data_IF_830899544564
#
_entry.id   IF_830899544564
#
_cell.length_a   1.000
_cell.length_b   1.000
_cell.length_c   1.000
_cell.angle_alpha   90.00
_cell.angle_beta   90.00
_cell.angle_gamma   90.00
#
_symmetry.space_group_name_H-M   'P 1'
#
loop_
_entity.id
_entity.type
_entity.pdbx_description
1 polymer ?
#
# COMPACT_ATOMS: atom_id res chain seq x y z
N UNK A 1 -33.55 31.11 -12.79
CA UNK A 1 -32.98 30.36 -11.47
C UNK A 1 -32.94 28.95 -12.08
N UNK A 2 -31.60 28.60 -13.05
CA UNK A 2 -30.93 27.44 -13.89
C UNK A 2 -29.88 26.96 -13.66
N UNK A 3 -29.58 25.80 -13.24
CA UNK A 3 -28.51 25.22 -12.58
C UNK A 3 -27.43 25.50 -13.61
N UNK A 4 -26.55 25.52 -12.66
CA UNK A 4 -25.01 25.39 -13.32
C UNK A 4 -24.89 24.20 -13.35
N UNK A 5 -24.84 23.50 -14.32
CA UNK A 5 -23.90 22.42 -14.59
C UNK A 5 -22.86 22.10 -14.39
N UNK A 6 -21.96 21.88 -13.52
CA UNK A 6 -20.60 21.85 -13.01
C UNK A 6 -19.89 20.72 -13.63
N UNK A 7 -19.13 21.11 -14.75
CA UNK A 7 -18.31 20.14 -15.91
C UNK A 7 -17.31 19.46 -14.94
N UNK A 8 -17.29 19.02 -13.70
CA UNK A 8 -16.38 18.17 -12.96
C UNK A 8 -15.90 16.64 -13.96
N UNK A 9 -15.47 17.23 -15.36
CA UNK A 9 -14.55 16.01 -15.69
C UNK A 9 -13.68 15.35 -14.90
N UNK A 10 -13.85 13.95 -14.55
CA UNK A 10 -13.37 12.55 -13.81
C UNK A 10 -11.85 13.10 -13.52
N UNK A 11 -12.21 13.77 -12.49
CA UNK A 11 -10.66 13.61 -11.81
C UNK A 11 -11.01 12.38 -10.48
N UNK A 12 -10.16 11.66 -10.75
CA UNK A 12 -10.15 10.01 -9.47
C UNK A 12 -9.53 10.95 -8.46
N UNK A 13 -10.17 10.99 -7.20
CA UNK A 13 -9.87 11.02 -6.37
C UNK A 13 -8.89 9.71 -5.53
N UNK A 14 -7.57 10.42 -4.80
CA UNK A 14 -7.04 9.04 -4.46
C UNK A 14 -7.39 8.89 -3.02
N UNK A 15 -7.57 7.65 -3.12
CA UNK A 15 -7.39 6.67 -1.94
C UNK A 15 -6.56 7.02 -0.94
N UNK A 16 -5.21 6.56 -1.16
CA UNK A 16 -3.70 6.87 -0.31
C UNK A 16 -3.15 7.88 -0.85
N UNK A 17 -2.62 8.60 0.02
CA UNK A 17 -1.26 9.60 -0.68
C UNK A 17 0.15 8.83 -0.50
N UNK A 18 1.31 9.15 -1.08
CA UNK A 18 2.48 8.61 -0.83
C UNK A 18 2.67 8.26 0.53
N UNK A 19 2.43 9.47 1.84
CA UNK A 19 3.04 9.17 2.85
C UNK A 19 1.93 8.36 3.21
N UNK A 20 0.65 7.94 3.24
CA UNK A 20 -0.27 6.95 3.57
C UNK A 20 -0.04 5.66 3.12
N UNK A 21 0.58 5.31 2.17
CA UNK A 21 1.37 4.06 1.80
C UNK A 21 2.30 3.77 2.51
N UNK A 22 3.69 4.48 2.95
CA UNK A 22 4.83 4.56 3.04
C UNK A 22 4.36 3.86 5.35
N UNK A 23 3.16 4.08 5.66
CA UNK A 23 3.00 4.40 6.96
C UNK A 23 1.84 2.94 7.01
N UNK A 24 1.01 3.07 5.68
CA UNK A 24 0.45 1.29 5.93
C UNK A 24 1.21 -0.09 5.74
N UNK A 25 2.35 0.49 4.76
CA UNK A 25 3.78 -0.35 4.80
C UNK A 25 3.99 -1.07 5.87
N UNK A 26 4.63 -0.24 6.54
CA UNK A 26 5.55 -0.31 7.96
C UNK A 26 4.56 -1.08 9.01
N UNK A 27 3.06 -0.33 8.93
CA UNK A 27 2.09 -1.26 9.42
C UNK A 27 2.03 -2.69 9.50
N UNK A 28 1.77 -2.99 7.98
CA UNK A 28 1.70 -4.52 7.58
C UNK A 28 3.16 -5.29 8.42
N UNK A 29 4.36 -4.45 7.87
CA UNK A 29 5.25 -5.31 7.90
C UNK A 29 5.67 -5.55 9.48
N UNK A 30 5.16 -4.82 10.80
CA UNK A 30 5.32 -5.13 11.82
C UNK A 30 4.24 -6.03 11.71
N UNK A 31 3.43 -6.30 11.62
CA UNK A 31 2.21 -7.14 12.06
C UNK A 31 2.55 -8.46 11.46
N UNK A 32 3.10 -8.65 9.96
CA UNK A 32 3.95 -9.79 9.60
C UNK A 32 4.65 -10.64 11.09
N UNK A 33 6.06 -9.65 10.82
CA UNK A 33 6.72 -10.00 12.09
C UNK A 33 6.28 -10.47 13.36
N UNK A 34 5.01 -9.74 14.10
CA UNK A 34 4.35 -10.35 15.16
C UNK A 34 3.74 -12.04 14.93
N UNK A 35 2.62 -11.88 13.94
CA UNK A 35 2.54 -13.51 13.19
C UNK A 35 3.21 -14.25 12.92
N UNK A 36 4.19 -14.00 12.66
CA UNK A 36 5.01 -14.96 12.27
C UNK A 36 6.20 -15.22 13.35
N UNK A 37 6.07 -14.40 14.43
CA UNK A 37 7.43 -14.86 15.78
C UNK A 37 8.75 -14.62 15.13
N UNK A 38 8.64 -13.44 14.15
CA UNK A 38 10.17 -13.42 13.65
C UNK A 38 9.98 -13.24 12.26
N UNK A 39 10.78 -12.56 11.40
CA UNK A 39 11.12 -12.52 10.08
C UNK A 39 12.02 -14.19 9.52
N UNK A 40 12.57 -14.58 10.13
CA UNK A 40 13.96 -15.67 9.95
C UNK A 40 13.11 -16.78 8.86
N UNK A 41 11.87 -17.62 8.84
CA UNK A 41 11.18 -18.43 7.97
C UNK A 41 10.17 -17.75 7.18
N UNK A 42 9.69 -16.49 6.95
CA UNK A 42 8.99 -15.34 5.97
C UNK A 42 9.42 -15.65 5.16
N UNK A 43 8.48 -15.51 3.83
CA UNK A 43 9.33 -15.30 2.57
C UNK A 43 7.74 -15.04 1.90
N UNK A 44 8.26 -13.39 1.12
CA UNK A 44 6.99 -12.61 1.02
C UNK A 44 7.22 -12.92 -1.07
N UNK A 45 5.89 -13.18 -1.90
CA UNK A 45 5.62 -13.60 -2.82
C UNK A 45 5.00 -12.16 -3.60
N UNK A 46 5.24 -11.77 -4.20
CA UNK A 46 4.69 -10.74 -4.78
C UNK A 46 3.95 -11.10 -6.11
N UNK A 47 2.56 -11.23 -6.35
CA UNK A 47 1.99 -11.72 -7.63
C UNK A 47 2.17 -10.05 -9.11
N UNK A 48 2.57 -10.19 -9.94
CA UNK A 48 3.08 -9.63 -11.13
C UNK A 48 1.89 -8.63 -11.44
N UNK A 49 1.95 -7.31 -12.21
CA UNK A 49 2.67 -6.96 -12.22
C UNK A 49 3.56 -5.79 -10.96
N UNK A 50 2.28 -5.07 -10.40
CA UNK A 50 2.76 -4.27 -8.94
C UNK A 50 3.03 -4.67 -7.81
N UNK A 51 2.42 -6.53 -7.40
CA UNK A 51 2.73 -7.14 -6.39
C UNK A 51 4.13 -7.47 -6.18
N UNK A 52 5.26 -7.36 -7.02
CA UNK A 52 6.17 -7.74 -6.96
C UNK A 52 7.26 -6.10 -6.22
N UNK A 53 6.89 -5.30 -6.58
CA UNK A 53 7.12 -4.20 -6.33
C UNK A 53 6.96 -3.71 -4.55
N UNK A 54 5.56 -4.49 -4.97
CA UNK A 54 4.98 -4.17 -3.19
C UNK A 54 5.80 -5.22 -2.45
N UNK A 55 6.02 -6.85 -2.35
CA UNK A 55 6.61 -7.31 -2.15
C UNK A 55 7.98 -6.94 -1.36
N UNK A 56 9.07 -6.39 -2.42
CA UNK A 56 10.25 -5.65 -2.28
C UNK A 56 9.96 -4.82 -1.26
N UNK A 57 8.93 -3.57 -1.00
CA UNK A 57 9.22 -2.63 -0.35
C UNK A 57 8.50 -3.10 1.26
N UNK A 58 7.71 -3.90 1.43
CA UNK A 58 7.58 -4.83 2.81
C UNK A 58 8.47 -5.54 2.75
N UNK A 59 10.20 -6.35 2.35
CA UNK A 59 10.68 -6.88 2.73
C UNK A 59 11.93 -5.76 3.45
N UNK A 60 11.93 -4.70 2.93
CA UNK A 60 12.65 -3.49 3.12
C UNK A 60 12.45 -2.78 4.76
N UNK A 61 10.72 -3.41 5.30
CA UNK A 61 10.49 -2.98 6.05
C UNK A 61 10.53 -4.05 7.30
N UNK A 62 10.86 -5.17 6.61
CA UNK A 62 10.37 -6.52 7.88
C UNK A 62 11.74 -6.46 9.16
N UNK A 63 13.32 -5.70 8.70
CA UNK A 63 13.97 -5.31 9.51
C UNK A 63 13.92 -5.05 11.02
#
# INVERSE_FOLDING_TARGET
MDAQHDDTGNAARPVLEAPDIARVLTRIAHEIVERAKGADDVVLLGIPTRGVFLARRLADKLE
#
